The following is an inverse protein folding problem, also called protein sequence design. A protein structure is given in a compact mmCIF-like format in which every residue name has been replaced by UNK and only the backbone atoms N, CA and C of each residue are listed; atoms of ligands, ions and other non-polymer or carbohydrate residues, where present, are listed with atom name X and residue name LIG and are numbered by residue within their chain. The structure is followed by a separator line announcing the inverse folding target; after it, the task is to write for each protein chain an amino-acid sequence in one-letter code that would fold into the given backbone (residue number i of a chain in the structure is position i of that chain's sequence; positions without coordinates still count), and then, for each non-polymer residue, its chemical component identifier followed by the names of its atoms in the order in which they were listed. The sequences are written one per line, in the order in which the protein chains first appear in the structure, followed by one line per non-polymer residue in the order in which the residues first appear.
data_IF_210629243432
#
_entry.id   IF_210629243432
#
_cell.length_a   1.000
_cell.length_b   1.000
_cell.length_c   1.000
_cell.angle_alpha   90.00
_cell.angle_beta   90.00
_cell.angle_gamma   90.00
#
_symmetry.space_group_name_H-M   'P 1'
#
loop_
_entity.id
_entity.type
_entity.pdbx_description
1 polymer ?
#
# COMPACT_ATOMS: atom_id res chain seq x y z
N UNK A 1 -6.36 -27.48 -17.80
CA UNK A 1 -6.05 -25.89 -17.55
C UNK A 1 -4.99 -25.77 -17.54
N UNK A 2 -4.46 -24.73 -18.43
CA UNK A 2 -3.31 -24.06 -18.37
C UNK A 2 -3.15 -23.59 -16.92
N UNK A 3 -2.41 -24.14 -15.96
CA UNK A 3 -1.58 -23.46 -14.82
C UNK A 3 -1.08 -21.71 -15.50
N UNK A 4 -1.50 -20.91 -15.11
CA UNK A 4 -0.96 -19.49 -15.47
C UNK A 4 0.83 -19.19 -14.71
N UNK A 5 1.25 -19.03 -16.00
CA UNK A 5 2.84 -18.89 -16.26
C UNK A 5 3.06 -17.06 -15.17
N UNK A 6 2.04 -16.41 -14.68
CA UNK A 6 2.36 -15.30 -14.12
C UNK A 6 3.28 -15.31 -13.03
N UNK A 7 2.75 -16.25 -11.88
CA UNK A 7 4.24 -16.12 -11.15
C UNK A 7 5.27 -17.10 -10.97
N UNK A 8 5.42 -17.51 -12.07
CA UNK A 8 6.74 -18.71 -12.14
C UNK A 8 8.18 -17.59 -12.42
N UNK A 9 8.01 -16.47 -12.77
CA UNK A 9 8.91 -15.51 -13.07
C UNK A 9 8.98 -14.62 -11.78
N UNK A 10 8.43 -14.89 -10.75
CA UNK A 10 8.55 -14.12 -9.70
C UNK A 10 9.21 -14.17 -8.82
N UNK A 11 10.66 -13.50 -8.79
CA UNK A 11 11.89 -13.48 -7.89
C UNK A 11 11.85 -12.68 -6.12
N UNK A 12 11.59 -13.97 -5.04
CA UNK A 12 11.82 -13.72 -3.87
C UNK A 12 12.87 -12.94 -3.59
N UNK A 13 13.47 -11.62 -3.23
CA UNK A 13 15.12 -11.59 -2.99
C UNK A 13 14.95 -11.82 -1.01
N UNK A 14 16.09 -12.69 -0.37
CA UNK A 14 15.79 -12.97 0.41
C UNK A 14 16.19 -11.88 1.36
N UNK A 15 16.75 -10.83 1.04
CA UNK A 15 17.35 -9.61 2.02
C UNK A 15 16.07 -9.13 2.26
N UNK A 16 14.84 -8.88 1.58
CA UNK A 16 13.90 -8.30 2.19
C UNK A 16 12.70 -9.13 2.55
N UNK A 17 11.82 -8.47 2.96
CA UNK A 17 10.51 -8.90 3.63
C UNK A 17 9.43 -9.29 2.31
N UNK A 18 8.47 -10.15 1.99
CA UNK A 18 8.07 -10.55 0.63
C UNK A 18 6.49 -10.71 1.83
N UNK A 19 5.42 -9.95 0.92
CA UNK A 19 3.99 -9.99 1.61
C UNK A 19 3.52 -10.96 1.25
N UNK A 20 3.77 -12.08 -0.05
CA UNK A 20 3.03 -13.01 -0.28
C UNK A 20 3.43 -14.50 -0.10
N UNK A 21 5.23 -14.37 -0.21
CA UNK A 21 5.57 -15.37 -0.11
C UNK A 21 6.37 -15.25 1.32
N UNK A 22 6.64 -16.15 1.70
CA UNK A 22 8.63 -16.62 3.27
C UNK A 22 8.55 -17.52 2.19
N UNK A 23 10.28 -17.62 2.16
CA UNK A 23 11.12 -18.23 1.51
C UNK A 23 10.39 -18.70 0.57
N UNK A 24 9.94 -20.28 0.13
CA UNK A 24 9.32 -20.63 -1.10
C UNK A 24 8.06 -20.89 -1.07
N UNK A 25 7.13 -20.07 0.17
CA UNK A 25 6.31 -20.55 0.44
C UNK A 25 5.19 -19.76 0.33
N UNK A 26 3.90 -19.67 -0.34
CA UNK A 26 2.58 -18.85 -0.38
C UNK A 26 2.58 -18.42 1.23
N UNK A 27 2.58 -17.16 1.54
CA UNK A 27 1.66 -17.08 3.52
C UNK A 27 0.36 -16.99 3.23
N UNK A 28 -0.40 -17.76 4.62
CA UNK A 28 -1.56 -18.25 4.36
C UNK A 28 -3.02 -17.22 3.91
N UNK A 29 -2.47 -16.44 4.24
CA UNK A 29 -3.55 -14.86 3.84
C UNK A 29 -3.49 -14.82 2.50
N UNK A 30 -2.18 -14.87 1.70
CA UNK A 30 -2.15 -14.79 0.37
C UNK A 30 -2.67 -16.20 -0.87
N UNK A 31 -2.88 -17.34 0.15
CA UNK A 31 -2.91 -18.25 -0.38
C UNK A 31 -3.93 -18.25 -1.81
N UNK A 32 -5.72 -18.16 -1.42
CA UNK A 32 -6.93 -17.71 -1.88
C UNK A 32 -6.34 -16.42 -3.72
N UNK A 33 -5.52 -15.65 -2.64
CA UNK A 33 -5.66 -14.27 -4.03
C UNK A 33 -4.38 -15.15 -5.01
N UNK A 34 -3.52 -15.90 -4.67
CA UNK A 34 -2.84 -16.93 -5.34
C UNK A 34 -3.49 -17.44 -6.42
N UNK A 35 -4.09 -18.46 -5.82
CA UNK A 35 -5.16 -19.57 -6.17
C UNK A 35 -5.77 -18.69 -7.41
N UNK A 36 -6.63 -17.60 -7.05
CA UNK A 36 -7.39 -16.97 -7.80
C UNK A 36 -6.70 -16.09 -9.38
N UNK A 37 -5.66 -15.65 -9.00
CA UNK A 37 -3.96 -15.13 -10.05
C UNK A 37 -3.61 -16.60 -10.47
N UNK A 38 -3.38 -17.73 -10.32
CA UNK A 38 -2.92 -18.63 -10.96
C UNK A 38 -4.33 -18.64 -12.28
N UNK A 39 -5.76 -18.61 -12.11
CA UNK A 39 -6.64 -18.76 -13.27
C UNK A 39 -6.95 -17.73 -13.72
N UNK A 40 -5.66 -17.03 -13.64
CA UNK A 40 -6.04 -15.72 -14.38
C UNK A 40 -4.95 -15.78 -16.15
N UNK A 41 -5.12 -15.52 -17.16
CA UNK A 41 -4.26 -14.73 -18.11
C UNK A 41 -3.70 -13.77 -18.05
N UNK A 42 -3.00 -13.20 -18.85
CA UNK A 42 -2.16 -12.04 -18.51
C UNK A 42 -3.33 -10.84 -19.30
N UNK A 43 -3.69 -11.33 -20.24
CA UNK A 43 -4.85 -10.41 -21.37
C UNK A 43 -6.06 -10.30 -19.94
N UNK A 44 -6.33 -11.31 -19.15
CA UNK A 44 -7.74 -10.62 -18.20
C UNK A 44 -6.75 -9.97 -17.57
N UNK A 45 -5.91 -9.53 -16.86
CA UNK A 45 -4.77 -9.30 -16.10
C UNK A 45 -4.90 -7.53 -16.64
N UNK A 46 -4.12 -7.64 -17.79
CA UNK A 46 -4.69 -6.25 -18.79
C UNK A 46 -5.45 -5.53 -18.83
N UNK A 47 -6.50 -6.47 -19.28
CA UNK A 47 -8.07 -5.69 -19.42
C UNK A 47 -8.29 -5.39 -17.85
N UNK A 48 -8.26 -5.97 -17.09
CA UNK A 48 -8.65 -5.54 -15.32
C UNK A 48 -7.56 -4.09 -15.18
N UNK A 49 -6.42 -4.14 -15.32
CA UNK A 49 -5.66 -2.85 -15.37
C UNK A 49 -6.05 -1.78 -16.24
N UNK A 50 -7.10 -1.71 -17.28
CA UNK A 50 -7.43 -1.11 -18.51
C UNK A 50 -8.66 -0.38 -18.07
N UNK A 51 -9.40 -1.39 -17.42
CA UNK A 51 -10.68 -0.86 -16.58
C UNK A 51 -10.51 -0.26 -15.44
N UNK A 52 -9.35 -0.27 -14.88
CA UNK A 52 -9.11 0.66 -13.26
C UNK A 52 -8.84 1.79 -13.96
N UNK A 53 -7.93 2.01 -14.55
CA UNK A 53 -7.68 3.21 -15.05
C UNK A 53 -8.69 3.92 -15.73
N UNK A 54 -9.65 3.44 -16.59
CA UNK A 54 -10.97 4.20 -16.83
C UNK A 54 -11.62 4.26 -15.48
N UNK A 55 -11.77 3.43 -14.96
CA UNK A 55 -12.80 4.10 -13.52
C UNK A 55 -12.42 5.11 -12.91
N UNK A 56 -10.76 5.44 -12.23
CA UNK A 56 -10.46 6.70 -12.29
C UNK A 56 -9.97 7.71 -12.76
N UNK A 57 -10.05 7.82 -13.78
CA UNK A 57 -10.40 8.83 -14.80
C UNK A 57 -11.56 9.30 -14.95
N UNK A 58 -12.75 8.06 -15.29
CA UNK A 58 -14.35 8.81 -14.63
C UNK A 58 -14.64 9.16 -13.48
N UNK A 59 -13.97 8.85 -12.34
CA UNK A 59 -14.63 9.01 -11.29
C UNK A 59 -13.39 10.71 -10.67
N UNK A 60 -12.45 11.18 -11.44
CA UNK A 60 -11.86 12.46 -10.69
C UNK A 60 -11.11 12.06 -9.92
N UNK A 61 -10.19 10.86 -10.25
CA UNK A 61 -8.89 10.32 -9.23
C UNK A 61 -7.57 10.89 -10.35
N UNK A 62 -7.45 11.72 -9.91
CA UNK A 62 -6.36 12.08 -11.01
C UNK A 62 -5.62 13.26 -9.94
N UNK A 63 -4.08 13.58 -10.03
CA UNK A 63 -3.41 14.65 -10.01
C UNK A 63 -3.25 15.39 -11.07
N UNK A 64 -2.97 16.37 -10.98
CA UNK A 64 -1.92 18.01 -11.93
C UNK A 64 -0.39 17.78 -11.81
N UNK A 65 -0.02 16.91 -12.72
CA UNK A 65 1.37 16.95 -12.83
C UNK A 65 1.76 18.71 -13.70
N UNK A 66 2.45 19.45 -13.06
CA UNK A 66 2.82 21.13 -14.00
C UNK A 66 4.17 20.57 -14.79
N UNK A 67 4.06 20.53 -15.81
CA UNK A 67 5.03 20.35 -16.81
C UNK A 67 5.14 21.68 -17.59
N UNK A 68 5.63 22.49 -18.13
CA UNK A 68 5.74 23.57 -19.00
C UNK A 68 5.06 24.72 -19.30
N UNK A 69 4.26 24.97 -17.79
CA UNK A 69 2.90 25.77 -17.82
C UNK A 69 1.74 25.11 -18.32
N UNK A 70 1.87 24.29 -18.86
CA UNK A 70 0.45 23.11 -19.04
C UNK A 70 -0.07 21.86 -17.89
N UNK A 71 -0.87 22.22 -16.81
CA UNK A 71 -1.46 21.41 -16.27
C UNK A 71 -2.17 19.60 -16.90
N UNK A 72 -1.51 18.98 -16.47
CA UNK A 72 -1.61 17.46 -17.04
C UNK A 72 -2.27 16.61 -16.23
N UNK A 73 -3.46 16.62 -16.33
CA UNK A 73 -3.97 14.88 -15.60
C UNK A 73 -3.55 14.15 -15.94
N UNK A 74 -2.87 13.91 -14.42
CA UNK A 74 -3.09 11.87 -14.12
C UNK A 74 -3.72 11.31 -13.32
N UNK A 75 -4.04 9.96 -13.84
CA UNK A 75 -4.36 9.16 -12.67
C UNK A 75 -3.35 8.67 -11.47
N UNK A 76 -3.98 8.66 -10.66
CA UNK A 76 -3.05 8.28 -9.57
C UNK A 76 -2.38 6.58 -10.06
N UNK A 77 -1.05 6.47 -9.84
CA UNK A 77 -0.22 5.04 -9.80
C UNK A 77 -1.59 3.79 -8.98
N UNK A 78 -2.13 3.19 -9.47
CA UNK A 78 -2.94 1.89 -9.23
C UNK A 78 -2.53 0.68 -9.50
N UNK A 79 -2.11 -0.24 -8.42
CA UNK A 79 -1.77 -1.41 -8.54
C UNK A 79 -3.29 -2.16 -8.36
N UNK A 80 -3.56 -3.24 -9.16
CA UNK A 80 -5.02 -4.26 -9.00
C UNK A 80 -3.99 -5.54 -8.05
N UNK A 81 -3.55 -5.96 -7.75
CA UNK A 81 -2.61 -6.44 -6.94
C UNK A 81 -2.63 -6.26 -5.55
N UNK A 82 -3.65 -6.60 -4.81
CA UNK A 82 -4.12 -6.31 -3.35
C UNK A 82 -2.46 -6.78 -2.51
N UNK A 83 -2.42 -5.33 -1.12
CA UNK A 83 -2.16 -5.59 -0.33
C UNK A 83 -2.90 -6.19 0.97
N UNK A 84 -2.52 -7.53 1.02
CA UNK A 84 -3.57 -8.21 2.54
C UNK A 84 -2.97 -8.21 3.35
N UNK A 85 -3.37 -7.47 4.25
CA UNK A 85 -3.46 -7.30 6.00
C UNK A 85 -4.40 -7.75 6.81
N UNK A 86 -4.07 -8.74 7.47
CA UNK A 86 -5.08 -9.57 8.22
C UNK A 86 -5.48 -8.68 9.61
N UNK A 87 -6.64 -9.34 9.81
CA UNK A 87 -7.46 -8.70 11.27
C UNK A 87 -6.39 -8.51 12.42
N UNK A 88 -5.31 -9.60 12.86
CA UNK A 88 -4.54 -9.52 13.57
C UNK A 88 -3.57 -8.03 13.41
N UNK A 89 -2.87 -8.45 12.48
CA UNK A 89 -2.14 -6.87 12.29
C UNK A 89 -2.61 -5.86 11.94
N UNK A 90 -3.41 -5.47 11.44
CA UNK A 90 -4.19 -4.59 11.54
C UNK A 90 -5.02 -4.03 12.53
N UNK A 91 -5.25 -4.81 13.80
CA UNK A 91 -5.21 -4.75 15.54
C UNK A 91 -4.36 -4.12 16.15
N UNK A 92 -3.02 -4.38 15.60
CA UNK A 92 -2.01 -4.05 16.35
C UNK A 92 -1.79 -2.57 15.57
N UNK A 93 -1.35 -2.02 13.94
CA UNK A 93 -1.47 -1.35 13.76
C UNK A 93 -1.96 -0.16 13.55
N UNK A 94 -3.27 -0.35 14.18
CA UNK A 94 -4.28 0.61 14.51
C UNK A 94 -4.08 1.09 16.20
N UNK A 95 -4.08 0.61 16.73
CA UNK A 95 -3.33 0.52 17.98
C UNK A 95 -2.13 0.91 18.51
N UNK A 96 -1.25 1.12 17.25
CA UNK A 96 0.23 1.77 17.56
C UNK A 96 0.04 3.42 16.86
N UNK A 97 -0.70 3.14 15.54
CA UNK A 97 -1.42 4.88 14.94
C UNK A 97 -2.81 5.38 16.40
N UNK A 98 -3.03 5.28 16.97
CA UNK A 98 -3.73 5.70 17.79
C UNK A 98 -3.01 6.73 19.00
N UNK A 99 -2.01 5.64 19.07
CA UNK A 99 -1.19 6.17 20.37
C UNK A 99 -0.28 6.96 19.22
N UNK A 100 0.37 6.57 18.14
CA UNK A 100 1.21 7.98 17.66
C UNK A 100 0.70 9.10 17.58
N UNK A 101 -0.40 9.07 16.83
CA UNK A 101 -1.42 10.26 17.31
C UNK A 101 -1.81 11.09 18.12
N UNK A 102 -1.56 10.48 19.49
CA UNK A 102 -2.05 11.13 20.24
C UNK A 102 -1.08 12.09 20.80
N UNK A 103 -0.04 10.90 21.03
CA UNK A 103 1.59 11.48 21.39
C UNK A 103 1.77 12.93 20.63
N UNK A 104 1.84 12.86 18.98
CA UNK A 104 1.85 13.87 18.15
C UNK A 104 1.28 15.53 18.22
N UNK A 105 -0.27 15.18 18.77
CA UNK A 105 -0.91 15.87 18.44
C UNK A 105 -0.64 16.73 20.49
N UNK A 106 -0.44 15.81 21.17
CA UNK A 106 0.17 16.31 22.29
C UNK A 106 1.60 17.25 22.31
N UNK A 107 2.22 16.78 21.77
CA UNK A 107 3.90 17.20 21.17
C UNK A 107 3.43 18.66 20.86
N UNK A 108 2.55 18.70 19.41
CA UNK A 108 2.17 19.91 18.74
C UNK A 108 1.50 20.99 19.85
N UNK A 109 1.05 20.55 21.02
CA UNK A 109 0.38 21.39 21.66
C UNK A 109 1.45 21.77 23.10
N UNK A 110 1.96 20.98 23.14
CA UNK A 110 3.05 21.43 23.92
C UNK A 110 4.05 22.52 23.11
N UNK A 111 4.52 22.39 22.50
CA UNK A 111 5.58 23.09 21.86
C UNK A 111 5.11 24.51 21.40
N UNK A 112 3.67 24.77 20.68
CA UNK A 112 2.96 25.88 20.51
C UNK A 112 2.63 26.72 21.86
N UNK A 113 3.00 25.81 23.11
CA UNK A 113 2.51 26.58 24.32
C UNK A 113 3.23 26.73 25.60
N UNK A 114 2.91 25.60 26.07
CA UNK A 114 4.25 26.13 27.31
C UNK A 114 5.87 25.33 27.42
N UNK A 115 5.60 24.41 26.22
CA UNK A 115 7.24 23.82 25.73
C UNK A 115 7.96 23.71 27.16
N UNK A 116 6.94 22.33 27.65
CA UNK A 116 6.73 21.62 28.71
C UNK A 116 8.31 20.49 28.40
N UNK A 117 8.11 19.95 27.19
CA UNK A 117 8.84 18.93 26.74
C UNK A 117 10.45 19.40 26.53
N UNK A 118 10.39 20.39 26.15
CA UNK A 118 11.98 21.34 25.68
C UNK A 118 12.39 21.41 27.33
N UNK A 119 11.70 22.71 28.35
CA UNK A 119 12.01 23.18 29.72
C UNK A 119 12.64 21.57 30.77
N UNK A 120 12.03 20.43 30.36
CA UNK A 120 12.02 19.22 31.19
C UNK A 120 13.48 18.36 30.46
N UNK A 121 13.75 18.92 29.52
CA UNK A 121 14.81 18.77 28.48
C UNK A 121 15.08 17.30 27.72
N UNK A 122 13.56 16.96 27.91
CA UNK A 122 13.22 15.25 27.01
C UNK A 122 13.92 16.00 25.39
N UNK A 123 13.40 16.67 25.06
CA UNK A 123 14.01 17.30 23.84
C UNK A 123 14.49 18.32 23.51
N UNK A 124 15.60 18.93 22.54
CA UNK A 124 16.88 19.79 22.66
C UNK A 124 15.40 21.05 22.41
#
# INVERSE_FOLDING_TARGET
MQTSELLQTYLVDGNTWDEMYADASVREQYKKAVEFMQQLSIDELNKKEELAKRLFMSQGITFTVYNSGEGIEKIFPFDIIPRIITAAEWDYIEKGIKQRLKALNLFLKDIYSNQFIIKDGVMP
#
